data_IF_904961440361
#
_entry.id   IF_904961440361
#
_cell.length_a   1.000
_cell.length_b   1.000
_cell.length_c   1.000
_cell.angle_alpha   90.00
_cell.angle_beta   90.00
_cell.angle_gamma   90.00
#
_symmetry.space_group_name_H-M   'P 1'
#
loop_
_entity.id
_entity.type
_entity.pdbx_description
1 polymer ?
#
# COMPACT_ATOMS: atom_id res chain seq x y z
N UNK A 1 -33.89 56.28 -70.13
CA UNK A 1 -34.70 55.36 -69.50
C UNK A 1 -33.72 54.24 -69.58
N UNK A 2 -33.88 53.28 -68.25
CA UNK A 2 -32.75 52.92 -67.55
C UNK A 2 -32.31 51.64 -68.02
N UNK A 3 -30.68 50.89 -67.90
CA UNK A 3 -30.30 49.89 -68.34
C UNK A 3 -30.65 48.81 -67.29
N UNK A 4 -31.12 47.30 -68.48
CA UNK A 4 -31.61 46.56 -67.77
C UNK A 4 -30.45 45.18 -68.21
N UNK A 5 -29.50 45.20 -66.75
CA UNK A 5 -28.38 44.13 -67.04
C UNK A 5 -28.85 42.86 -67.55
N UNK A 6 -28.07 42.25 -68.74
CA UNK A 6 -28.34 40.80 -69.10
C UNK A 6 -27.62 39.66 -68.46
N UNK A 7 -28.28 39.19 -67.85
CA UNK A 7 -27.98 38.14 -66.81
C UNK A 7 -28.15 36.74 -67.68
N UNK A 8 -25.98 36.90 -67.79
CA UNK A 8 -25.41 35.68 -68.41
C UNK A 8 -26.11 34.80 -67.71
N UNK A 9 -26.70 33.79 -68.31
CA UNK A 9 -26.49 32.39 -67.51
C UNK A 9 -25.27 31.50 -68.32
N UNK A 10 -24.22 31.38 -67.12
CA UNK A 10 -23.71 30.51 -67.64
C UNK A 10 -23.92 29.10 -67.63
N UNK A 11 -23.71 28.97 -68.95
CA UNK A 11 -24.29 27.40 -69.11
C UNK A 11 -23.18 26.36 -68.76
N UNK A 12 -22.79 25.63 -67.62
CA UNK A 12 -21.85 24.95 -67.37
C UNK A 12 -22.02 23.52 -67.97
N UNK A 13 -20.92 23.66 -68.77
CA UNK A 13 -20.61 22.12 -69.49
C UNK A 13 -20.37 21.08 -68.62
N UNK A 14 -21.43 20.09 -68.12
CA UNK A 14 -21.30 18.95 -67.42
C UNK A 14 -19.78 18.14 -67.51
N UNK A 15 -19.41 17.95 -69.36
CA UNK A 15 -18.63 16.73 -69.28
C UNK A 15 -17.23 17.94 -68.89
N UNK A 16 -16.98 18.74 -68.81
CA UNK A 16 -15.69 19.64 -68.18
C UNK A 16 -16.07 19.89 -66.67
N UNK A 17 -17.22 20.34 -66.32
CA UNK A 17 -17.30 20.93 -64.58
C UNK A 17 -17.03 19.04 -63.47
N UNK A 18 -17.74 18.02 -64.27
CA UNK A 18 -17.49 16.82 -63.29
C UNK A 18 -16.16 16.35 -63.34
N UNK A 19 -15.46 16.20 -64.33
CA UNK A 19 -14.15 15.65 -64.52
C UNK A 19 -13.24 16.87 -63.45
N UNK A 20 -14.14 17.87 -63.42
CA UNK A 20 -12.99 19.25 -62.53
C UNK A 20 -13.00 18.77 -61.27
N UNK A 21 -14.41 18.49 -61.14
CA UNK A 21 -14.72 18.05 -59.35
C UNK A 21 -14.36 16.69 -58.79
N UNK A 22 -14.12 16.09 -59.55
CA UNK A 22 -13.42 14.73 -59.41
C UNK A 22 -12.09 14.76 -58.88
N UNK A 23 -11.28 15.84 -59.75
CA UNK A 23 -10.09 16.31 -60.11
C UNK A 23 -9.81 16.91 -58.68
N UNK A 24 -10.94 18.13 -57.98
CA UNK A 24 -10.59 18.55 -56.82
C UNK A 24 -10.98 17.96 -55.44
N UNK A 25 -12.00 16.92 -55.17
CA UNK A 25 -12.34 16.10 -54.60
C UNK A 25 -10.57 15.04 -54.32
N UNK A 26 -10.11 14.34 -55.35
CA UNK A 26 -8.87 13.63 -55.17
C UNK A 26 -7.62 14.41 -54.78
N UNK A 27 -7.60 15.58 -55.15
CA UNK A 27 -6.92 16.74 -54.42
C UNK A 27 -6.78 17.36 -53.54
N UNK A 28 -7.74 17.45 -52.98
CA UNK A 28 -8.41 17.41 -51.35
C UNK A 28 -8.29 16.48 -50.60
N UNK A 29 -8.63 15.25 -51.10
CA UNK A 29 -8.17 13.60 -50.44
C UNK A 29 -6.81 13.02 -50.15
N UNK A 30 -5.55 13.95 -51.31
CA UNK A 30 -4.46 13.35 -51.51
C UNK A 30 -3.61 14.49 -50.28
N UNK A 31 -4.22 15.38 -50.40
CA UNK A 31 -3.84 16.93 -49.18
C UNK A 31 -4.17 16.59 -47.83
N UNK A 32 -5.44 16.49 -47.92
CA UNK A 32 -5.72 15.59 -46.19
C UNK A 32 -4.84 14.34 -46.06
N UNK A 33 -4.62 13.47 -47.22
CA UNK A 33 -3.82 12.30 -46.20
C UNK A 33 -2.83 12.32 -46.21
N UNK A 34 -2.13 13.61 -46.62
CA UNK A 34 -0.53 13.92 -46.96
C UNK A 34 -0.22 14.94 -45.35
N UNK A 35 -1.32 15.54 -45.14
CA UNK A 35 -1.60 16.61 -43.93
C UNK A 35 -2.18 15.71 -42.72
N UNK A 36 -2.59 14.39 -42.81
CA UNK A 36 -2.87 13.54 -42.08
C UNK A 36 -2.38 12.36 -42.43
N UNK A 37 -0.99 12.48 -42.63
CA UNK A 37 -0.10 11.27 -42.36
C UNK A 37 -0.21 11.20 -41.01
N UNK A 38 -0.51 10.40 -40.39
CA UNK A 38 -0.71 9.60 -39.16
C UNK A 38 0.77 10.07 -38.47
N UNK A 39 1.32 11.37 -37.93
CA UNK A 39 2.25 11.01 -36.73
C UNK A 39 2.22 9.98 -36.62
N UNK A 40 3.03 8.36 -36.98
CA UNK A 40 2.87 7.12 -36.09
C UNK A 40 3.80 7.55 -34.81
N UNK A 41 2.76 8.16 -33.81
CA UNK A 41 3.43 8.21 -32.68
C UNK A 41 4.45 6.85 -32.41
N UNK A 42 5.80 7.49 -32.45
CA UNK A 42 6.47 6.66 -32.38
C UNK A 42 6.64 5.92 -31.46
N UNK A 43 6.22 4.42 -31.24
CA UNK A 43 5.85 3.65 -29.73
C UNK A 43 7.05 4.33 -29.32
N UNK A 44 7.01 4.68 -28.18
CA UNK A 44 8.04 4.86 -26.90
C UNK A 44 8.72 3.44 -26.79
N UNK A 45 9.50 3.36 -27.29
CA UNK A 45 10.33 1.71 -27.09
C UNK A 45 10.58 2.05 -25.56
N UNK A 46 10.37 0.67 -25.07
CA UNK A 46 11.03 0.22 -23.25
C UNK A 46 12.03 0.96 -23.19
N UNK A 47 12.00 2.34 -22.72
CA UNK A 47 13.94 2.47 -21.82
C UNK A 47 13.95 2.64 -20.33
N UNK A 48 15.18 2.44 -20.39
CA UNK A 48 15.51 2.75 -18.78
C UNK A 48 16.65 3.90 -18.91
N UNK A 49 16.51 4.67 -17.97
CA UNK A 49 17.52 5.72 -17.66
C UNK A 49 17.74 6.59 -18.17
N UNK A 50 17.36 7.26 -19.40
CA UNK A 50 17.06 7.77 -20.81
C UNK A 50 17.99 7.11 -21.51
N UNK A 51 18.57 5.77 -21.37
CA UNK A 51 19.17 5.10 -22.04
C UNK A 51 19.04 5.01 -23.63
N UNK A 52 19.76 4.99 -24.76
CA UNK A 52 19.26 4.40 -25.98
C UNK A 52 18.75 3.17 -26.01
N UNK A 53 18.04 2.77 -26.87
CA UNK A 53 17.65 1.87 -27.40
C UNK A 53 18.45 0.68 -27.48
N UNK A 54 19.56 0.59 -27.84
CA UNK A 54 20.87 -0.27 -27.72
C UNK A 54 21.69 -0.23 -26.49
N UNK A 55 21.43 0.82 -25.74
CA UNK A 55 22.46 0.80 -24.59
C UNK A 55 21.07 0.33 -24.03
N UNK A 56 20.18 0.53 -23.24
CA UNK A 56 19.18 -0.44 -22.99
C UNK A 56 19.34 -1.97 -22.61
N UNK A 57 18.89 -2.00 -24.42
CA UNK A 57 19.35 -3.66 -24.93
C UNK A 57 20.72 -4.28 -24.06
N UNK A 58 22.26 -3.41 -24.62
CA UNK A 58 23.05 -4.03 -23.61
C UNK A 58 23.55 -4.77 -22.54
N UNK A 59 22.55 -3.40 -21.74
CA UNK A 59 22.82 -3.32 -20.22
C UNK A 59 21.66 -4.52 -19.96
N UNK A 60 20.68 -4.83 -20.16
CA UNK A 60 19.52 -5.99 -19.34
C UNK A 60 19.76 -7.36 -20.31
N UNK A 61 20.20 -7.41 -21.35
CA UNK A 61 20.18 -8.39 -21.92
C UNK A 61 21.80 -9.20 -21.72
N UNK A 62 21.63 -9.45 -20.47
CA UNK A 62 23.12 -10.20 -19.93
C UNK A 62 22.49 -11.72 -20.08
N UNK A 63 23.57 -12.70 -20.01
CA UNK A 63 23.45 -13.76 -19.67
C UNK A 63 24.23 -13.99 -17.97
N UNK A 64 23.39 -14.68 -17.07
CA UNK A 64 23.53 -15.31 -15.73
C UNK A 64 23.82 -16.74 -16.04
N UNK A 65 24.85 -17.17 -15.08
CA UNK A 65 24.72 -18.50 -14.85
C UNK A 65 24.37 -19.03 -13.61
N UNK A 66 24.06 -18.00 -12.44
CA UNK A 66 23.51 -17.94 -11.31
C UNK A 66 22.29 -17.55 -11.03
N UNK A 67 21.62 -18.31 -11.11
CA UNK A 67 19.88 -17.79 -10.79
C UNK A 67 19.15 -18.15 -9.67
N UNK A 68 18.17 -17.35 -9.13
CA UNK A 68 17.33 -17.91 -8.13
C UNK A 68 16.05 -17.55 -8.49
N UNK A 69 15.28 -19.00 -8.06
CA UNK A 69 13.62 -18.38 -8.32
C UNK A 69 12.97 -18.18 -7.10
N UNK A 70 12.10 -17.15 -7.25
CA UNK A 70 10.97 -17.23 -6.02
C UNK A 70 9.69 -17.40 -6.99
N UNK A 71 8.29 -18.09 -5.73
CA UNK A 71 7.48 -18.39 -6.20
C UNK A 71 6.23 -17.48 -5.80
N UNK A 72 6.18 -16.70 -4.92
CA UNK A 72 5.72 -15.55 -4.48
C UNK A 72 6.04 -14.24 -4.06
N UNK A 73 5.12 -13.45 -3.77
CA UNK A 73 5.31 -11.95 -3.18
C UNK A 73 4.07 -11.36 -2.61
N UNK A 74 4.43 -10.32 -2.13
CA UNK A 74 3.10 -9.89 -1.30
C UNK A 74 4.20 -8.43 -0.95
N UNK A 75 3.17 -7.44 -0.71
CA UNK A 75 3.14 -6.05 -0.23
C UNK A 75 2.62 -6.01 1.56
N UNK A 76 3.59 -5.47 2.27
CA UNK A 76 2.36 -5.10 3.48
C UNK A 76 3.69 -3.88 4.29
N UNK A 77 2.73 -2.80 4.22
CA UNK A 77 3.11 -1.66 4.32
C UNK A 77 3.42 -1.05 3.46
N UNK A 78 4.70 -0.84 3.29
CA UNK A 78 6.15 -0.25 2.46
C UNK A 78 6.90 -1.18 2.41
N UNK A 79 6.92 -2.49 3.14
CA UNK A 79 7.42 -3.78 2.78
C UNK A 79 7.27 -4.44 1.31
N UNK A 80 8.04 -4.45 0.71
CA UNK A 80 8.06 -5.89 -0.54
C UNK A 80 8.36 -7.34 0.25
N UNK A 81 8.04 -8.40 -0.02
CA UNK A 81 8.54 -9.51 0.27
C UNK A 81 8.18 -10.64 -0.97
N UNK A 82 9.08 -10.91 -1.06
CA UNK A 82 9.48 -12.38 -1.85
C UNK A 82 9.81 -13.66 -1.12
N UNK A 83 9.17 -14.65 -1.63
CA UNK A 83 8.87 -16.19 -1.43
C UNK A 83 9.86 -17.38 -2.27
N UNK A 84 10.39 -17.78 -1.84
CA UNK A 84 11.00 -19.20 -2.42
C UNK A 84 9.64 -20.25 -2.82
N UNK A 85 8.87 -20.25 -1.91
CA UNK A 85 7.54 -20.88 -2.45
C UNK A 85 6.24 -19.83 -2.03
N UNK A 86 5.05 -20.86 -2.32
CA UNK A 86 3.82 -19.86 -1.77
C UNK A 86 3.96 -19.65 -0.65
N UNK A 87 3.32 -18.29 -0.39
CA UNK A 87 3.15 -17.55 1.22
C UNK A 87 1.72 -18.53 1.63
N UNK A 88 2.41 -18.82 2.92
CA UNK A 88 1.16 -19.47 3.66
C UNK A 88 0.65 -18.97 4.85
N UNK A 89 1.41 -18.05 5.29
CA UNK A 89 1.61 -17.65 6.72
C UNK A 89 2.14 -18.10 7.62
N UNK A 90 3.00 -19.25 7.26
CA UNK A 90 4.05 -19.89 8.22
C UNK A 90 5.46 -19.80 8.35
N UNK A 91 6.15 -19.74 9.21
CA UNK A 91 7.20 -18.87 9.65
C UNK A 91 8.62 -19.53 8.84
N UNK A 92 8.42 -20.50 8.12
CA UNK A 92 9.48 -20.94 6.97
C UNK A 92 9.90 -20.92 5.48
N UNK A 93 10.17 -19.59 5.25
CA UNK A 93 10.62 -19.41 4.00
C UNK A 93 12.14 -19.44 3.56
N UNK A 94 12.96 -19.73 2.87
CA UNK A 94 14.21 -20.19 2.35
C UNK A 94 14.71 -18.84 1.83
N UNK A 95 13.85 -18.13 1.62
CA UNK A 95 15.12 -16.79 1.39
C UNK A 95 14.96 -16.10 2.85
N UNK A 96 14.24 -16.38 3.82
CA UNK A 96 14.24 -15.51 5.33
C UNK A 96 15.88 -15.72 6.13
N UNK A 97 16.76 -14.60 6.17
CA UNK A 97 17.93 -14.61 6.66
C UNK A 97 19.02 -14.61 5.43
N UNK A 98 18.67 -14.79 4.31
CA UNK A 98 19.60 -14.25 3.09
C UNK A 98 19.43 -12.71 2.98
N UNK A 99 20.66 -12.69 1.79
CA UNK A 99 20.84 -11.00 1.73
C UNK A 99 19.96 -10.88 0.12
N UNK A 100 19.29 -9.72 -0.05
CA UNK A 100 18.72 -9.48 -1.22
C UNK A 100 19.06 -8.03 -1.64
N UNK A 101 20.14 -8.04 -2.40
CA UNK A 101 20.77 -6.75 -3.24
C UNK A 101 19.60 -5.92 -4.10
N UNK A 102 19.89 -4.69 -4.58
CA UNK A 102 19.14 -4.03 -5.74
C UNK A 102 20.59 -3.46 -6.04
N UNK A 103 20.61 -3.59 -7.35
CA UNK A 103 21.32 -2.52 -8.43
C UNK A 103 21.02 -1.82 -9.32
N UNK A 104 20.88 -0.62 -9.02
CA UNK A 104 20.47 0.47 -10.11
C UNK A 104 21.19 0.03 -11.46
N UNK A 105 20.49 0.08 -12.53
CA UNK A 105 20.83 -0.07 -13.91
C UNK A 105 21.21 1.24 -14.58
N UNK A 106 21.31 2.47 -13.85
CA UNK A 106 21.45 3.60 -14.10
C UNK A 106 22.94 3.91 -13.81
N UNK A 107 22.53 4.02 -12.30
CA UNK A 107 24.06 4.09 -11.52
C UNK A 107 24.71 2.84 -10.77
N UNK A 108 25.99 3.09 -10.48
CA UNK A 108 26.69 2.12 -9.35
C UNK A 108 26.36 1.89 -8.18
N UNK A 109 24.90 2.34 -7.74
CA UNK A 109 24.21 2.84 -6.49
C UNK A 109 23.33 1.10 -6.10
N UNK A 110 23.85 0.75 -4.98
CA UNK A 110 23.37 -1.07 -4.55
C UNK A 110 22.80 -0.89 -3.18
N UNK A 111 21.74 -1.21 -3.04
CA UNK A 111 21.04 -1.55 -1.29
C UNK A 111 21.73 -2.72 -1.44
N UNK A 112 20.85 -3.08 0.18
CA UNK A 112 21.20 -4.66 0.84
C UNK A 112 20.36 -4.35 1.86
N UNK A 113 19.49 -5.63 1.90
CA UNK A 113 18.53 -5.67 3.14
C UNK A 113 18.94 -7.32 3.22
N UNK A 114 18.67 -7.45 4.31
CA UNK A 114 18.82 -9.08 5.06
C UNK A 114 17.12 -9.00 5.38
N UNK A 115 16.98 -10.17 4.69
CA UNK A 115 15.46 -10.78 4.84
C UNK A 115 14.96 -10.97 6.31
N UNK A 116 13.84 -10.04 7.01
CA UNK A 116 13.98 -10.95 8.15
C UNK A 116 12.82 -12.10 7.78
N UNK A 117 12.03 -12.14 9.01
CA UNK A 117 11.00 -13.70 8.81
C UNK A 117 9.96 -12.97 9.11
N UNK A 118 9.66 -11.63 9.81
CA UNK A 118 8.37 -10.85 9.55
C UNK A 118 8.37 -10.11 8.44
N UNK A 119 7.19 -9.81 7.92
CA UNK A 119 6.70 -9.55 6.10
C UNK A 119 6.96 -8.12 6.50
N UNK A 120 7.23 -6.99 7.14
CA UNK A 120 6.81 -5.47 7.41
C UNK A 120 8.53 -5.20 7.35
N UNK A 121 9.68 -6.49 7.21
CA UNK A 121 11.41 -6.19 7.44
C UNK A 121 11.71 -6.42 6.24
N UNK A 122 11.38 -6.79 4.95
CA UNK A 122 11.84 -7.75 4.06
C UNK A 122 12.40 -6.57 3.05
N UNK A 123 12.42 -6.02 1.91
CA UNK A 123 12.66 -4.66 0.85
C UNK A 123 11.64 -4.02 1.62
N UNK A 124 12.10 -2.83 2.33
CA UNK A 124 11.49 -1.28 2.58
C UNK A 124 11.64 -0.40 1.52
N UNK A 125 10.34 -0.22 0.66
CA UNK A 125 10.42 0.67 -0.52
C UNK A 125 10.93 2.18 -0.27
N UNK A 126 10.54 2.69 0.96
CA UNK A 126 10.81 3.66 1.08
C UNK A 126 11.79 4.47 1.54
N UNK A 127 12.69 3.54 1.40
CA UNK A 127 14.30 3.86 1.77
C UNK A 127 14.74 3.84 0.23
N UNK A 128 14.18 3.08 -0.53
CA UNK A 128 15.09 3.44 -2.28
C UNK A 128 14.81 4.67 -2.69
N UNK A 129 15.70 4.95 -3.44
CA UNK A 129 15.86 6.39 -3.90
C UNK A 129 15.63 6.07 -5.89
N UNK A 130 14.52 7.47 -6.43
CA UNK A 130 14.57 6.86 -8.07
C UNK A 130 15.64 6.44 -8.47
N UNK A 131 15.33 5.11 -9.60
CA UNK A 131 16.09 4.17 -10.74
C UNK A 131 15.26 2.94 -11.08
N UNK A 132 16.20 2.56 -11.19
CA UNK A 132 15.95 0.93 -12.10
C UNK A 132 16.83 -0.23 -11.68
N UNK A 133 15.79 -0.64 -10.64
CA UNK A 133 16.83 -2.00 -9.63
C UNK A 133 16.69 -3.22 -10.32
N UNK A 134 17.86 -3.84 -10.67
CA UNK A 134 17.97 -5.56 -11.03
C UNK A 134 18.18 -5.62 -9.46
N UNK A 135 17.22 -7.16 -9.51
CA UNK A 135 17.12 -7.94 -8.08
C UNK A 135 17.94 -9.04 -7.88
N UNK A 136 19.08 -9.26 -6.83
CA UNK A 136 20.22 -10.48 -6.83
C UNK A 136 19.50 -10.76 -5.46
N UNK A 137 19.83 -12.17 -5.16
CA UNK A 137 19.82 -13.15 -4.09
C UNK A 137 21.35 -13.08 -3.69
N UNK A 138 21.85 -12.54 -2.14
CA UNK A 138 23.04 -13.43 -1.87
C UNK A 138 22.80 -14.68 -0.90
N UNK A 139 23.51 -16.01 -1.63
CA UNK A 139 23.59 -16.97 -1.32
C UNK A 139 24.63 -18.24 -1.55
N UNK A 140 25.28 -18.30 -0.32
CA UNK A 140 26.87 -19.28 -0.56
C UNK A 140 27.67 -17.51 -1.01
N UNK A 141 28.17 -16.57 -0.36
CA UNK A 141 28.64 -15.26 -1.24
C UNK A 141 28.43 -15.26 -2.47
N UNK A 142 27.30 -15.88 -3.15
CA UNK A 142 27.18 -15.71 -5.07
C UNK A 142 26.06 -14.57 -5.17
N UNK A 143 25.95 -13.92 -5.28
CA UNK A 143 24.89 -13.37 -6.22
C UNK A 143 24.18 -14.16 -7.38
N UNK A 144 23.28 -14.06 -6.92
CA UNK A 144 21.85 -15.08 -8.15
C UNK A 144 21.16 -14.05 -8.20
N UNK A 145 21.04 -13.57 -9.49
CA UNK A 145 20.15 -13.47 -10.11
C UNK A 145 18.28 -13.79 -9.64
N UNK A 146 17.69 -12.97 -9.39
CA UNK A 146 16.39 -13.31 -8.98
C UNK A 146 15.65 -13.37 -10.18
N UNK A 147 14.97 -14.16 -10.54
CA UNK A 147 13.36 -14.36 -11.42
C UNK A 147 12.09 -15.18 -10.93
N UNK A 148 10.99 -14.69 -11.88
CA UNK A 148 9.65 -15.28 -11.00
C UNK A 148 9.43 -16.54 -11.82
N UNK A 149 8.69 -17.37 -11.47
CA UNK A 149 7.87 -18.75 -12.18
C UNK A 149 6.92 -17.59 -13.61
N UNK A 150 6.23 -16.51 -13.14
CA UNK A 150 4.83 -15.71 -13.74
C UNK A 150 5.93 -14.66 -14.24
N UNK A 151 4.83 -14.20 -14.88
CA UNK A 151 4.83 -12.70 -15.52
C UNK A 151 4.05 -12.12 -14.25
N UNK A 152 4.93 -10.84 -13.62
CA UNK A 152 4.67 -10.14 -12.96
C UNK A 152 4.62 -8.27 -13.32
N UNK A 153 3.94 -7.57 -12.97
CA UNK A 153 3.29 -6.31 -13.46
C UNK A 153 3.08 -5.34 -12.48
N UNK A 154 3.03 -4.85 -11.10
CA UNK A 154 2.40 -4.70 -10.21
C UNK A 154 3.00 -3.59 -9.31
N UNK A 155 2.32 -2.43 -8.83
CA UNK A 155 3.07 -1.22 -8.59
C UNK A 155 2.34 -0.91 -6.98
N UNK A 156 2.54 -0.01 -6.49
CA UNK A 156 2.87 0.44 -5.17
C UNK A 156 3.19 1.70 -5.19
N UNK A 157 2.42 2.66 -4.15
CA UNK A 157 3.04 4.01 -3.51
C UNK A 157 3.75 3.64 -2.42
N UNK A 158 4.57 4.71 -2.22
CA UNK A 158 5.15 4.83 -0.60
C UNK A 158 4.63 5.76 0.11
N UNK A 159 4.67 6.00 1.58
CA UNK A 159 3.96 7.00 2.04
C UNK A 159 4.58 8.27 1.77
N UNK A 160 3.68 9.43 1.53
CA UNK A 160 4.25 11.03 1.57
C UNK A 160 4.98 11.31 2.35
N UNK A 161 6.65 11.59 2.08
CA UNK A 161 7.49 11.97 2.57
C UNK A 161 7.64 13.61 1.89
N UNK A 162 7.62 14.60 2.44
CA UNK A 162 7.94 16.07 1.81
C UNK A 162 7.40 16.37 0.79
N UNK A 163 6.39 15.67 0.91
CA UNK A 163 5.22 15.99 -0.14
C UNK A 163 5.34 15.38 -1.29
N UNK A 164 6.03 14.02 -1.42
CA UNK A 164 6.16 13.42 -2.80
C UNK A 164 6.10 11.87 -2.09
N UNK A 165 6.04 11.38 -3.00
CA UNK A 165 5.87 10.36 -3.21
C UNK A 165 6.65 9.41 -4.08
N UNK A 166 7.01 7.74 -3.99
CA UNK A 166 7.79 7.51 -5.05
C UNK A 166 6.40 6.42 -5.18
N UNK A 167 6.34 6.36 -6.72
CA UNK A 167 5.88 4.82 -7.33
C UNK A 167 7.14 3.80 -7.58
N UNK A 168 6.93 2.31 -6.67
CA UNK A 168 7.45 1.34 -7.38
C UNK A 168 6.79 0.41 -7.91
N UNK A 169 7.17 0.02 -9.37
CA UNK A 169 6.88 -0.89 -10.12
C UNK A 169 7.61 -2.12 -10.41
N UNK A 170 6.79 -3.38 -9.68
CA UNK A 170 7.65 -4.07 -9.58
C UNK A 170 7.36 -5.37 -11.00
N UNK A 171 8.38 -5.79 -11.37
CA UNK A 171 8.50 -6.34 -13.07
C UNK A 171 9.21 -7.07 -12.85
N UNK A 172 8.34 -8.77 -13.67
CA UNK A 172 9.14 -9.61 -13.87
C UNK A 172 8.44 -10.29 -15.17
N UNK A 173 9.37 -9.99 -15.94
CA UNK A 173 8.65 -10.41 -17.92
C UNK A 173 9.80 -11.12 -18.97
N UNK A 174 9.82 -11.75 -19.17
CA UNK A 174 10.55 -12.65 -20.14
C UNK A 174 11.09 -11.36 -21.49
N UNK A 175 9.27 -11.14 -21.94
CA UNK A 175 9.27 -9.90 -22.85
C UNK A 175 9.64 -8.22 -22.62
N UNK A 176 9.70 -8.05 -21.30
CA UNK A 176 10.51 -6.65 -21.28
C UNK A 176 10.62 -5.74 -22.83
N UNK A 177 11.39 -6.63 -23.14
CA UNK A 177 12.43 -6.03 -24.62
C UNK A 177 11.82 -6.28 -25.81
N UNK A 178 10.54 -6.99 -25.64
CA UNK A 178 9.69 -6.97 -26.58
C UNK A 178 9.98 -6.02 -27.98
N UNK A 179 10.02 -4.98 -27.60
CA UNK A 179 9.99 -3.74 -28.56
C UNK A 179 11.48 -3.86 -29.28
N UNK A 180 12.17 -4.45 -28.44
CA UNK A 180 13.71 -4.66 -29.30
C UNK A 180 13.73 -6.04 -29.89
N UNK A 181 12.57 -6.29 -29.81
CA UNK A 181 12.96 -7.86 -30.86
C UNK A 181 13.42 -9.01 -29.69
N UNK A 182 14.04 -8.47 -28.43
CA UNK A 182 14.57 -9.20 -27.55
C UNK A 182 13.76 -10.07 -26.18
N UNK A 183 14.02 -11.32 -25.93
CA UNK A 183 13.31 -12.26 -24.75
C UNK A 183 14.27 -12.19 -24.26
N UNK A 184 14.23 -12.00 -22.49
CA UNK A 184 15.24 -12.07 -21.74
C UNK A 184 14.90 -13.95 -21.09
N UNK A 185 16.66 -14.44 -20.72
CA UNK A 185 15.91 -16.12 -21.08
C UNK A 185 15.10 -16.43 -19.64
N UNK A 186 15.02 -15.52 -19.08
CA UNK A 186 14.04 -15.92 -17.89
C UNK A 186 13.26 -14.28 -17.57
N UNK A 187 12.13 -14.54 -16.65
CA UNK A 187 11.47 -13.33 -16.39
C UNK A 187 12.05 -12.67 -15.19
N UNK A 188 13.50 -11.79 -15.47
CA UNK A 188 13.87 -11.19 -14.14
C UNK A 188 13.56 -10.62 -13.57
N UNK A 189 13.67 -10.46 -12.40
CA UNK A 189 12.90 -9.27 -11.33
C UNK A 189 13.13 -7.70 -10.99
N UNK A 190 12.59 -6.79 -11.46
CA UNK A 190 13.29 -5.45 -11.39
C UNK A 190 12.07 -4.72 -10.54
N UNK A 191 12.93 -3.65 -9.82
CA UNK A 191 12.07 -2.19 -9.41
C UNK A 191 12.09 -0.66 -10.22
N UNK A 192 11.28 -0.59 -11.00
CA UNK A 192 11.39 0.81 -11.67
C UNK A 192 10.37 1.53 -10.59
N UNK A 193 12.03 1.98 -9.82
CA UNK A 193 11.45 3.58 -8.35
C UNK A 193 11.20 4.76 -9.37
N UNK A 194 10.22 5.48 -8.99
CA UNK A 194 9.81 7.16 -9.73
C UNK A 194 9.01 7.63 -8.68
N UNK A 195 9.72 9.13 -8.90
CA UNK A 195 9.09 10.00 -7.79
C UNK A 195 7.85 10.33 -8.87
N UNK A 196 6.45 10.10 -8.04
CA UNK A 196 5.52 10.91 -8.68
C UNK A 196 4.37 11.10 -7.86
N UNK A 197 3.96 12.22 -7.89
CA UNK A 197 2.23 13.10 -6.80
C UNK A 197 1.79 11.21 -6.61
N UNK A 198 0.98 11.54 -5.56
CA UNK A 198 0.19 10.54 -5.14
C UNK A 198 -1.40 10.38 -6.22
N UNK A 199 -1.47 9.13 -6.75
CA UNK A 199 -2.96 9.09 -7.40
C UNK A 199 -3.82 9.82 -6.50
N UNK A 200 -4.78 10.09 -6.67
CA UNK A 200 -5.88 11.11 -5.85
C UNK A 200 -6.68 10.40 -5.43
N UNK A 201 -6.91 8.79 -5.44
CA UNK A 201 -7.72 8.00 -4.47
C UNK A 201 -6.75 7.00 -4.06
N UNK A 202 -5.20 7.50 -4.07
CA UNK A 202 -4.48 6.55 -2.50
C UNK A 202 -4.38 7.41 -1.28
N UNK A 203 -4.05 6.33 -0.58
CA UNK A 203 -4.01 7.30 1.11
C UNK A 203 -2.78 6.30 1.81
N UNK A 204 -2.50 7.17 2.43
CA UNK A 204 -1.09 6.78 3.40
C UNK A 204 -1.81 5.70 4.42
N UNK A 205 -2.64 6.72 5.75
CA UNK A 205 -2.64 6.14 6.49
C UNK A 205 -4.29 6.27 6.13
N UNK A 206 -5.28 4.99 6.58
CA UNK A 206 -6.12 5.11 7.02
C UNK A 206 -6.56 4.75 8.58
N UNK A 207 -7.37 5.78 9.20
CA UNK A 207 -7.34 5.74 11.23
C UNK A 207 -9.29 5.02 10.68
N UNK A 208 -9.08 4.06 11.61
CA UNK A 208 -10.70 3.58 12.16
C UNK A 208 -11.04 3.72 13.30
N UNK A 209 -11.68 4.48 14.03
CA UNK A 209 -12.28 5.03 15.34
C UNK A 209 -13.42 3.71 15.70
N UNK A 210 -13.29 3.50 16.65
CA UNK A 210 -14.07 2.15 16.81
C UNK A 210 -15.69 2.64 17.45
N UNK A 211 -16.57 1.86 17.84
CA UNK A 211 -17.93 1.73 17.54
C UNK A 211 -18.53 2.55 16.59
N UNK A 212 -19.98 2.11 16.22
CA UNK A 212 -20.77 2.60 15.57
C UNK A 212 -21.12 1.61 14.53
N UNK A 213 -20.95 0.24 14.49
CA UNK A 213 -20.79 -0.78 13.85
C UNK A 213 -22.65 -1.83 13.96
N UNK A 214 -22.89 -1.79 12.58
CA UNK A 214 -24.56 -2.16 12.98
C UNK A 214 -24.69 -3.37 13.10
N UNK A 215 -23.42 -4.14 13.25
CA UNK A 215 -23.37 -5.95 13.35
C UNK A 215 -22.65 -6.56 14.20
N UNK A 216 -21.54 -5.59 15.14
CA UNK A 216 -20.69 -6.03 16.31
C UNK A 216 -21.20 -5.34 17.25
N UNK A 217 -21.13 -4.06 17.64
CA UNK A 217 -20.97 -3.03 18.64
C UNK A 217 -21.25 -1.77 18.19
N UNK A 218 -22.40 -0.64 19.43
CA UNK A 218 -21.95 0.71 19.20
C UNK A 218 -21.02 0.81 19.64
N UNK A 219 -20.56 0.16 20.43
CA UNK A 219 -18.95 0.58 20.87
C UNK A 219 -19.45 0.90 22.20
N UNK A 220 -18.61 1.12 23.37
CA UNK A 220 -18.70 0.79 25.05
C UNK A 220 -19.14 2.66 25.47
N UNK A 221 -19.37 2.39 26.95
CA UNK A 221 -19.91 3.82 27.34
C UNK A 221 -19.39 3.33 28.94
N UNK A 222 -18.92 4.34 29.27
CA UNK A 222 -18.61 4.23 30.74
C UNK A 222 -18.08 5.51 31.41
N UNK A 223 -17.79 5.96 32.65
CA UNK A 223 -17.15 7.61 33.01
C UNK A 223 -17.50 8.59 32.51
N UNK A 224 -18.57 8.31 31.86
CA UNK A 224 -19.04 9.83 31.10
C UNK A 224 -18.66 10.06 29.77
N UNK A 225 -18.55 8.93 29.38
CA UNK A 225 -17.88 9.21 28.25
C UNK A 225 -18.63 7.95 27.02
N UNK A 226 -18.87 7.88 25.78
CA UNK A 226 -19.19 7.14 24.69
C UNK A 226 -17.50 6.57 24.01
N UNK A 227 -17.28 5.31 23.72
CA UNK A 227 -16.23 4.91 22.76
C UNK A 227 -16.00 5.36 21.63
N UNK A 228 -17.38 6.15 20.70
CA UNK A 228 -17.94 5.95 19.36
C UNK A 228 -17.41 6.98 19.30
N UNK A 229 -17.93 8.25 20.08
CA UNK A 229 -17.76 9.58 20.22
C UNK A 229 -16.12 9.89 20.60
N UNK A 230 -15.43 9.48 21.17
CA UNK A 230 -14.07 9.80 22.10
C UNK A 230 -13.27 9.71 20.89
N UNK A 231 -13.27 8.49 20.43
CA UNK A 231 -12.28 7.64 19.19
C UNK A 231 -12.48 8.78 17.81
N UNK A 232 -14.03 9.11 17.47
CA UNK A 232 -14.04 10.09 16.36
C UNK A 232 -13.44 10.86 16.38
N UNK A 233 -13.33 11.99 17.75
CA UNK A 233 -12.58 12.89 18.21
C UNK A 233 -10.91 12.65 17.92
N UNK A 234 -10.42 11.82 18.45
CA UNK A 234 -9.24 11.46 18.31
C UNK A 234 -8.77 11.35 16.96
N UNK A 235 -9.51 10.38 16.10
CA UNK A 235 -9.29 10.11 14.98
C UNK A 235 -8.99 11.63 14.32
N UNK A 236 -9.75 12.54 14.19
CA UNK A 236 -10.48 13.64 13.60
C UNK A 236 -8.47 14.39 14.25
N UNK A 237 -8.76 14.54 15.39
CA UNK A 237 -7.43 15.38 16.20
C UNK A 237 -6.09 14.71 14.89
N UNK A 238 -5.53 13.43 15.42
CA UNK A 238 -4.52 12.30 14.85
C UNK A 238 -4.42 12.87 13.09
N UNK A 239 -5.83 12.66 12.23
CA UNK A 239 -5.77 13.12 10.71
C UNK A 239 -5.42 14.37 10.75
N UNK A 240 -5.44 15.80 11.62
CA UNK A 240 -5.24 16.97 11.21
C UNK A 240 -3.96 17.04 11.52
N UNK A 241 -3.07 16.49 12.43
CA UNK A 241 -1.76 16.37 12.95
C UNK A 241 -0.86 15.51 12.00
N UNK A 242 -1.51 14.28 11.38
CA UNK A 242 -0.89 13.66 10.28
C UNK A 242 -0.85 14.60 9.17
N UNK A 243 -2.02 15.35 8.60
CA UNK A 243 -1.69 16.03 7.47
C UNK A 243 -1.02 17.05 7.49
N UNK A 244 -0.68 17.80 8.88
CA UNK A 244 -0.14 18.80 8.94
C UNK A 244 1.42 18.12 8.72
N UNK A 245 1.80 17.26 8.72
CA UNK A 245 3.03 16.39 8.63
C UNK A 245 3.30 16.02 6.78
N UNK A 246 2.22 16.61 6.32
CA UNK A 246 2.39 16.06 4.96
C UNK A 246 1.60 14.72 4.37
N UNK A 247 1.23 13.80 4.86
CA UNK A 247 0.50 12.49 5.03
C UNK A 247 -0.92 12.78 4.34
N UNK A 248 -0.93 11.76 3.78
CA UNK A 248 -2.28 11.94 3.49
C UNK A 248 -3.07 10.51 3.88
N UNK A 249 -4.48 10.98 5.05
CA UNK A 249 -5.36 10.33 5.82
C UNK A 249 -6.38 10.17 5.63
N UNK A 250 -7.37 9.07 5.78
CA UNK A 250 -9.01 8.96 5.45
C UNK A 250 -9.29 8.40 6.70
N UNK A 251 -10.43 9.14 7.22
CA UNK A 251 -10.90 8.51 8.43
C UNK A 251 -12.37 7.81 7.94
N UNK A 252 -12.29 5.84 8.35
CA UNK A 252 -13.07 5.25 7.40
C UNK A 252 -14.79 5.25 8.01
N UNK A 253 -15.32 6.32 8.63
CA UNK A 253 -16.60 6.76 8.49
C UNK A 253 -16.64 8.06 8.85
N UNK A 254 -17.51 8.50 8.94
CA UNK A 254 -18.62 9.98 9.45
C UNK A 254 -18.88 9.77 11.13
N UNK A 255 -18.60 10.97 11.27
CA UNK A 255 -19.09 10.60 13.35
C UNK A 255 -20.35 10.04 13.80
N UNK A 256 -21.18 10.29 12.88
CA UNK A 256 -22.88 9.12 13.65
C UNK A 256 -23.08 7.98 12.18
N UNK A 257 -22.08 8.04 11.62
CA UNK A 257 -22.36 7.02 10.35
C UNK A 257 -21.79 5.78 11.28
N UNK A 258 -23.46 4.36 11.16
CA UNK A 258 -23.25 3.43 11.18
C UNK A 258 -23.02 2.03 10.48
N UNK A 259 -21.59 1.73 10.53
CA UNK A 259 -21.24 0.99 9.10
C UNK A 259 -20.52 0.05 9.46
N UNK A 260 -20.42 -0.94 9.38
CA UNK A 260 -20.17 -2.58 9.79
C UNK A 260 -18.38 -2.45 9.17
N UNK A 261 -17.77 -3.53 10.07
CA UNK A 261 -16.21 -3.54 9.25
C UNK A 261 -16.10 -4.18 8.54
N UNK A 262 -16.91 -5.19 8.54
CA UNK A 262 -17.00 -6.21 7.58
C UNK A 262 -18.11 -5.74 6.31
N UNK A 263 -18.52 -6.45 4.84
CA UNK A 263 -18.83 -6.65 3.88
C UNK A 263 -17.90 -5.63 2.92
N UNK A 264 -18.34 -5.48 1.42
CA UNK A 264 -18.26 -4.86 0.60
C UNK A 264 -18.47 -3.00 0.69
N UNK A 265 -19.41 -2.67 1.29
CA UNK A 265 -19.37 -1.30 1.78
C UNK A 265 -18.82 -1.34 3.28
N UNK A 266 -18.64 -1.83 3.89
CA UNK A 266 -17.14 -1.57 5.83
C UNK A 266 -16.29 -1.01 5.59
N UNK A 267 -15.91 -0.83 6.56
CA UNK A 267 -14.76 -0.08 6.66
C UNK A 267 -13.56 -1.10 6.04
N UNK A 268 -13.57 -2.34 6.15
CA UNK A 268 -12.20 -3.08 5.96
C UNK A 268 -12.31 -2.88 4.41
N UNK A 269 -13.30 -3.07 3.54
CA UNK A 269 -13.86 -2.84 1.76
C UNK A 269 -13.05 -1.66 1.60
N UNK A 270 -13.80 -0.41 2.65
CA UNK A 270 -13.16 1.05 2.25
C UNK A 270 -11.74 1.18 1.90
N UNK A 271 -11.02 0.60 3.35
CA UNK A 271 -9.51 0.72 3.35
C UNK A 271 -8.64 -0.30 2.01
N UNK A 272 -9.65 -1.22 1.54
CA UNK A 272 -8.61 -1.41 0.43
C UNK A 272 -9.14 -0.85 -0.79
N UNK A 273 -10.26 -0.43 -0.83
CA UNK A 273 -10.27 0.37 -2.17
C UNK A 273 -9.44 1.80 -2.01
N UNK A 274 -8.94 2.15 -1.41
CA UNK A 274 -8.05 2.92 -1.23
C UNK A 274 -6.64 3.10 -1.12
N UNK A 275 -6.68 1.42 -1.51
CA UNK A 275 -5.07 1.06 -1.33
C UNK A 275 -4.06 1.75 -0.09
N UNK A 276 -4.54 2.00 1.54
CA UNK A 276 -4.05 2.51 2.38
C UNK A 276 -2.76 1.50 2.53
N UNK A 277 -1.88 1.94 3.20
CA UNK A 277 -0.45 1.52 3.65
C UNK A 277 -0.39 1.09 5.19
N UNK A 278 -1.09 1.87 6.03
CA UNK A 278 -0.83 1.82 7.37
C UNK A 278 -2.57 1.74 8.00
N UNK A 279 -2.58 0.88 8.49
CA UNK A 279 -4.49 0.92 9.27
C UNK A 279 -4.08 0.98 10.63
N UNK A 280 -4.99 2.26 10.86
CA UNK A 280 -4.79 2.68 12.72
C UNK A 280 -6.16 2.35 13.34
N UNK A 281 -6.39 1.79 14.01
CA UNK A 281 -7.26 1.69 14.34
C UNK A 281 -7.46 2.09 15.95
N UNK A 282 -8.46 3.58 16.69
CA UNK A 282 -8.43 3.85 17.93
C UNK A 282 -9.63 3.90 18.37
N UNK A 283 -9.33 3.33 19.75
CA UNK A 283 -10.68 3.26 20.65
C UNK A 283 -10.29 2.70 22.89
N UNK A 284 -11.55 2.44 23.15
CA UNK A 284 -11.11 2.10 24.68
C UNK A 284 -11.20 0.71 24.45
N UNK A 285 -10.61 0.28 25.94
CA UNK A 285 -10.96 -1.14 25.69
C UNK A 285 -12.25 -1.42 27.21
N UNK A 286 -12.90 -2.37 27.17
CA UNK A 286 -14.17 -2.44 28.34
C UNK A 286 -13.45 -3.75 28.76
N UNK A 287 -13.59 -3.42 30.41
CA UNK A 287 -13.64 -5.03 31.02
C UNK A 287 -14.22 -4.87 32.11
N UNK A 288 -15.26 -5.76 32.87
CA UNK A 288 -15.82 -6.36 34.08
C UNK A 288 -15.36 -6.03 35.40
N UNK A 289 -13.96 -5.81 35.66
CA UNK A 289 -12.72 -5.35 36.44
C UNK A 289 -12.81 -4.28 36.03
N UNK A 290 -13.12 -3.08 36.76
CA UNK A 290 -12.85 -1.79 37.03
C UNK A 290 -11.50 -1.47 37.45
N UNK A 291 -10.76 -2.47 37.98
CA UNK A 291 -9.56 -2.03 38.38
C UNK A 291 -8.16 -2.06 37.24
N UNK A 292 -8.90 -2.76 36.35
CA UNK A 292 -7.81 -2.92 35.31
C UNK A 292 -7.59 -1.72 33.65
N UNK A 293 -6.54 -0.83 34.19
CA UNK A 293 -6.04 0.24 33.48
C UNK A 293 -4.94 0.10 32.77
N UNK A 294 -4.55 0.84 31.57
CA UNK A 294 -3.49 1.47 30.95
C UNK A 294 -4.22 1.53 29.11
N UNK A 295 -3.02 1.49 28.53
CA UNK A 295 -2.70 1.50 26.86
C UNK A 295 -2.94 -0.07 26.20
N UNK A 296 -3.26 -0.20 25.24
CA UNK A 296 -3.05 -1.36 24.92
C UNK A 296 -2.84 -1.65 23.22
N UNK A 297 -1.73 -1.83 22.50
CA UNK A 297 -1.40 -1.97 21.09
C UNK A 297 -1.49 -2.89 20.57
N UNK A 298 -2.06 -3.38 19.67
CA UNK A 298 -2.26 -4.80 19.20
C UNK A 298 -1.30 -4.71 17.68
N UNK A 299 -0.42 -5.42 17.67
CA UNK A 299 0.17 -5.46 16.50
C UNK A 299 -0.05 -7.05 15.80
N UNK A 300 0.33 -7.22 14.25
CA UNK A 300 0.45 -8.59 13.81
C UNK A 300 1.60 -9.34 14.30
N UNK A 301 0.93 -10.85 14.52
CA UNK A 301 2.33 -11.61 14.74
C UNK A 301 3.01 -12.16 13.61
N UNK A 302 2.30 -11.56 12.60
CA UNK A 302 3.69 -11.19 11.32
C UNK A 302 4.58 -10.66 10.58
N UNK A 303 4.08 -9.34 11.62
CA UNK A 303 4.91 -7.93 11.76
C UNK A 303 5.66 -8.04 12.30
N UNK A 304 6.74 -7.17 13.00
CA UNK A 304 7.91 -6.73 14.19
C UNK A 304 6.94 -5.84 14.85
N UNK A 305 7.22 -5.48 16.05
CA UNK A 305 6.53 -4.75 17.00
C UNK A 305 7.20 -3.27 17.28
N UNK A 306 8.20 -2.45 15.83
CA UNK A 306 8.44 -1.90 16.14
C UNK A 306 7.52 -0.45 16.03
N UNK A 307 6.59 -0.59 15.16
CA UNK A 307 5.58 0.82 15.17
C UNK A 307 4.87 0.56 16.62
N UNK A 308 4.41 -0.32 16.81
CA UNK A 308 3.54 0.07 18.18
C UNK A 308 4.88 -0.12 19.75
N UNK A 309 5.73 -0.60 19.51
CA UNK A 309 6.84 -0.27 20.76
C UNK A 309 7.24 1.29 20.60
N UNK A 310 7.52 2.22 19.38
CA UNK A 310 7.55 3.24 19.26
C UNK A 310 6.40 4.11 20.05
N UNK A 311 5.30 4.01 19.55
CA UNK A 311 3.85 4.67 20.28
C UNK A 311 4.09 4.53 21.80
N UNK A 312 4.13 3.22 22.10
CA UNK A 312 4.40 2.42 23.63
C UNK A 312 5.16 3.63 24.46
N UNK A 313 6.61 3.06 23.87
CA UNK A 313 7.90 4.08 24.59
C UNK A 313 7.20 5.29 24.74
N UNK A 314 6.98 6.15 23.40
CA UNK A 314 6.92 7.66 23.55
C UNK A 314 5.72 8.20 24.53
N UNK A 315 4.68 7.13 24.81
CA UNK A 315 3.69 7.09 25.73
C UNK A 315 4.44 6.94 27.04
N UNK A 316 4.65 6.09 27.16
CA UNK A 316 5.71 5.98 28.78
C UNK A 316 6.46 7.03 28.89
N UNK A 317 7.30 8.42 27.88
CA UNK A 317 7.80 8.95 28.44
C UNK A 317 7.71 10.44 28.06
N UNK A 318 6.56 10.68 27.32
CA UNK A 318 6.17 11.47 27.29
C UNK A 318 4.49 12.37 27.40
N UNK A 319 3.95 11.05 28.15
CA UNK A 319 2.64 11.23 28.60
C UNK A 319 2.41 10.75 29.91
N UNK A 320 1.89 10.39 30.95
CA UNK A 320 1.20 9.54 31.91
C UNK A 320 0.73 8.22 32.00
N UNK A 321 0.62 8.16 30.33
CA UNK A 321 0.11 6.93 29.96
C UNK A 321 1.16 5.59 30.79
N UNK A 322 0.50 4.70 31.28
CA UNK A 322 0.80 3.37 31.83
C UNK A 322 0.43 2.55 30.63
N UNK A 323 1.46 1.77 30.20
CA UNK A 323 0.60 0.48 29.28
C UNK A 323 0.20 -0.49 30.33
N UNK A 324 -1.04 -1.27 29.57
CA UNK A 324 -1.91 -2.24 30.57
C UNK A 324 -0.32 -3.60 30.52
N UNK A 325 -0.80 -3.88 31.72
CA UNK A 325 0.18 -5.39 32.50
C UNK A 325 -0.92 -6.84 32.34
N UNK A 326 -1.97 -6.76 31.78
CA UNK A 326 -3.10 -7.87 31.50
C UNK A 326 -1.92 -8.89 30.98
N UNK A 327 -1.19 -8.40 29.67
CA UNK A 327 -1.07 -9.45 28.47
C UNK A 327 0.61 -9.14 28.53
N UNK A 328 1.38 -9.02 29.57
CA UNK A 328 2.70 -9.09 29.85
C UNK A 328 3.13 -10.28 29.61
N UNK A 329 3.73 -11.00 28.72
CA UNK A 329 5.05 -11.89 28.91
C UNK A 329 6.35 -11.45 29.65
N UNK A 330 6.60 -10.46 29.43
CA UNK A 330 8.45 -9.88 29.88
C UNK A 330 7.88 -8.33 30.33
N UNK A 331 8.48 -7.83 31.42
CA UNK A 331 8.08 -6.32 31.73
C UNK A 331 8.29 -5.16 30.73
N UNK A 332 9.38 -5.74 29.43
CA UNK A 332 9.56 -4.59 28.70
C UNK A 332 8.34 -4.59 27.65
N UNK A 333 7.35 -5.06 26.88
CA UNK A 333 6.05 -5.07 26.49
C UNK A 333 5.23 -4.79 27.04
N UNK A 334 5.33 -3.73 28.03
CA UNK A 334 4.10 -3.17 29.23
C UNK A 334 2.87 -2.41 27.94
N UNK A 335 2.21 -2.98 27.74
CA UNK A 335 1.16 -2.36 26.21
C UNK A 335 1.11 -2.69 25.51
N UNK A 336 2.36 -3.47 24.99
CA UNK A 336 2.40 -3.69 23.53
C UNK A 336 2.18 -5.26 23.38
N UNK A 337 1.07 -5.88 22.61
CA UNK A 337 0.82 -6.80 22.52
C UNK A 337 1.14 -7.28 20.62
N UNK A 338 1.79 -8.30 20.83
CA UNK A 338 1.25 -9.40 19.62
C UNK A 338 -0.28 -9.97 19.77
N UNK A 339 -0.97 -9.66 18.68
CA UNK A 339 -2.21 -10.42 18.76
C UNK A 339 -2.40 -12.03 18.68
N UNK A 340 -1.24 -12.47 18.58
CA UNK A 340 -1.35 -13.76 19.05
C UNK A 340 -2.16 -14.55 18.08
N UNK A 341 -1.22 -16.18 17.12
CA UNK A 341 -1.59 -16.93 16.72
C UNK A 341 -2.47 -17.43 16.88
N UNK A 342 -3.98 -17.66 16.08
CA UNK A 342 -5.23 -18.72 16.60
C UNK A 342 -5.53 -19.58 15.98
N UNK A 343 -5.89 -20.78 16.53
CA UNK A 343 -6.59 -21.85 15.15
C UNK A 343 -8.14 -21.60 14.73
N UNK A 344 -8.16 -21.51 13.21
CA UNK A 344 -9.33 -21.56 12.12
C UNK A 344 -9.69 -22.57 12.59
N UNK A 345 -10.89 -22.93 12.85
CA UNK A 345 -11.93 -23.96 12.82
C UNK A 345 -12.10 -24.29 11.50
N UNK A 346 -11.86 -23.56 10.21
CA UNK A 346 -11.83 -23.82 8.77
C UNK A 346 -11.33 -24.78 8.20
N UNK A 347 -9.82 -24.75 8.64
CA UNK A 347 -8.50 -25.32 7.95
C UNK A 347 -7.62 -25.78 9.18
N UNK A 348 -7.54 -25.83 10.48
CA UNK A 348 -7.03 -26.57 11.50
C UNK A 348 -5.71 -25.88 11.48
N UNK A 349 -5.39 -24.51 11.14
CA UNK A 349 -4.14 -23.88 10.87
C UNK A 349 -3.96 -22.54 11.95
N UNK A 350 -2.89 -22.66 12.87
CA UNK A 350 -2.73 -21.35 13.49
C UNK A 350 -1.72 -20.73 13.22
N UNK A 351 -2.18 -19.89 12.19
CA UNK A 351 -1.31 -18.73 11.42
C UNK A 351 -2.03 -17.57 11.30
N UNK A 352 -3.24 -17.23 12.23
CA UNK A 352 -4.39 -16.05 11.96
C UNK A 352 -3.74 -15.42 13.71
N UNK A 353 -3.59 -13.84 13.23
CA UNK A 353 -4.00 -13.00 14.14
C UNK A 353 -5.40 -13.17 14.89
N UNK A 354 -4.97 -13.11 16.56
CA UNK A 354 -5.77 -13.34 17.48
C UNK A 354 -6.89 -11.80 17.49
N UNK A 355 -6.49 -10.29 16.97
CA UNK A 355 -7.15 -9.70 16.74
C UNK A 355 -7.95 -9.09 15.37
N UNK A 356 -9.32 -9.30 15.25
CA UNK A 356 -9.82 -8.66 14.39
C UNK A 356 -9.36 -7.75 13.28
N UNK A 357 -8.79 -6.90 13.66
CA UNK A 357 -8.62 -5.78 12.60
C UNK A 357 -7.59 -5.83 12.18
N UNK A 358 -6.30 -6.26 12.86
CA UNK A 358 -4.80 -6.57 12.57
C UNK A 358 -5.17 -8.10 11.67
N UNK A 359 -6.10 -8.96 11.84
CA UNK A 359 -5.77 -9.77 10.82
C UNK A 359 -6.62 -9.56 9.57
N UNK A 360 -7.23 -9.25 9.59
CA UNK A 360 -8.23 -8.60 8.47
C UNK A 360 -7.88 -7.78 6.98
N UNK A 361 -6.66 -6.91 7.68
CA UNK A 361 -6.00 -5.59 6.80
C UNK A 361 -4.96 -5.77 6.33
N UNK A 362 -4.38 -7.24 6.50
CA UNK A 362 -2.95 -7.50 6.43
C UNK A 362 -2.92 -8.42 5.25
N UNK A 363 -4.30 -8.05 4.38
CA UNK A 363 -4.83 -9.27 3.04
C UNK A 363 -3.67 -10.79 3.32
N UNK A 364 -3.24 -10.84 2.12
CA UNK A 364 -2.56 -12.14 1.80
C UNK A 364 -1.64 -12.37 3.41
N UNK A 365 -0.63 -11.18 4.10
CA UNK A 365 0.44 -11.07 4.71
C UNK A 365 -0.40 -12.17 6.31
N UNK A 366 -1.14 -11.30 6.38
CA UNK A 366 -2.03 -11.94 7.80
C UNK A 366 -3.01 -13.26 7.23
N UNK A 367 -3.16 -13.51 6.25
CA UNK A 367 -4.27 -14.86 5.57
C UNK A 367 -5.56 -14.15 5.86
N UNK A 368 -5.80 -12.74 5.59
CA UNK A 368 -7.04 -12.13 5.74
C UNK A 368 -8.46 -13.08 5.00
N UNK A 369 -9.26 -12.57 5.50
CA UNK A 369 -10.49 -13.30 4.57
C UNK A 369 -10.41 -15.26 5.06
N UNK A 370 -9.62 -15.56 5.78
CA UNK A 370 -9.40 -17.30 5.47
C UNK A 370 -9.60 -18.03 7.26
N UNK A 371 -9.95 -17.05 7.92
CA UNK A 371 -9.88 -17.30 9.61
C UNK A 371 -11.47 -18.29 9.77
N UNK A 372 -12.30 -17.66 8.87
CA UNK A 372 -13.67 -18.42 10.06
C UNK A 372 -14.84 -17.97 8.42
N UNK A 373 -15.55 -19.03 8.91
CA UNK A 373 -16.91 -18.94 7.83
C UNK A 373 -17.29 -17.00 7.56
N UNK A 374 -17.52 -16.67 8.67
CA UNK A 374 -17.92 -14.68 8.93
C UNK A 374 -16.58 -14.10 8.02
N UNK A 375 -15.45 -14.17 8.28
CA UNK A 375 -14.82 -13.89 7.82
C UNK A 375 -14.66 -14.11 6.56
N UNK A 376 -14.86 -14.96 5.63
CA UNK A 376 -14.84 -15.36 4.29
C UNK A 376 -15.88 -14.62 3.59
N UNK A 377 -17.40 -14.85 4.17
CA UNK A 377 -18.44 -14.20 3.48
C UNK A 377 -18.48 -12.73 3.81
N UNK A 378 -17.29 -12.12 4.52
CA UNK A 378 -17.54 -10.66 4.98
C UNK A 378 -16.15 -9.80 4.30
N UNK A 379 -15.16 -10.28 4.17
CA UNK A 379 -14.10 -10.21 3.55
C UNK A 379 -13.14 -10.29 2.38
N UNK A 380 -13.27 -11.98 2.30
CA UNK A 380 -12.34 -12.80 1.58
C UNK A 380 -12.52 -12.30 -0.59
N UNK A 381 -13.73 -11.79 -0.51
CA UNK A 381 -14.18 -10.91 -1.96
C UNK A 381 -12.83 -9.98 -2.00
N UNK A 382 -12.34 -9.01 -1.34
CA UNK A 382 -11.62 -7.61 -1.45
C UNK A 382 -9.94 -8.24 -0.46
N UNK A 383 -9.63 -9.12 0.40
CA UNK A 383 -9.04 -9.64 1.66
C UNK A 383 -7.95 -10.38 1.05
N UNK A 384 -8.64 -11.92 0.76
CA UNK A 384 -8.36 -12.87 0.56
C UNK A 384 -7.22 -12.97 -0.59
N UNK A 385 -6.25 -13.14 -0.79
CA UNK A 385 -5.15 -13.53 -1.60
C UNK A 385 -4.55 -12.30 -1.91
N UNK A 386 -4.74 -11.17 -1.45
CA UNK A 386 -4.46 -9.27 -1.81
C UNK A 386 -3.59 -9.28 -1.32
N UNK A 387 -2.22 -9.06 -2.44
CA UNK A 387 -0.56 -8.72 -2.37
C UNK A 387 -0.91 -7.34 -1.36
N UNK A 388 -1.46 -6.65 -1.53
CA UNK A 388 -1.46 -5.47 -0.99
C UNK A 388 -1.98 -5.08 0.51
N UNK A 389 -1.45 -5.73 1.66
CA UNK A 389 -1.13 -5.86 2.69
C UNK A 389 -1.33 -4.56 3.37
N UNK A 390 -2.41 -4.28 4.59
CA UNK A 390 -1.80 -2.81 5.26
C UNK A 390 -1.10 -3.24 6.78
N UNK A 391 0.11 -2.20 6.87
CA UNK A 391 0.41 -2.63 8.17
C UNK A 391 -0.34 -2.43 9.64
N UNK A 392 -0.91 -2.70 9.84
CA UNK A 392 -2.21 -2.47 10.81
C UNK A 392 -1.45 -2.57 12.68
N UNK A 393 -2.24 -1.63 13.15
CA UNK A 393 -2.23 -1.63 14.77
C UNK A 393 -3.85 -1.44 15.29
N UNK A 394 -4.19 -1.81 16.75
CA UNK A 394 -5.48 -1.87 17.22
C UNK A 394 -4.69 -0.87 18.56
N UNK A 395 -5.08 0.09 18.32
CA UNK A 395 -4.44 1.23 19.78
C UNK A 395 -5.92 1.42 20.71
N UNK A 396 -5.87 0.76 22.14
CA UNK A 396 -6.64 1.23 22.73
C UNK A 396 -5.76 2.19 23.90
N UNK A 397 -6.35 3.58 23.86
CA UNK A 397 -5.90 4.99 24.72
C UNK A 397 -5.88 4.09 26.19
N UNK A 398 -7.16 3.23 26.81
CA UNK A 398 -6.93 2.82 28.33
C UNK A 398 -8.38 2.24 28.63
N UNK A 399 -8.55 1.59 29.36
CA UNK A 399 -10.16 1.07 30.04
C UNK A 399 -11.00 2.27 30.29
N UNK A 400 -12.14 2.14 29.13
CA UNK A 400 -13.40 3.30 29.33
C UNK A 400 -14.28 2.46 30.85
N UNK A 401 -14.35 1.56 31.51
CA UNK A 401 -14.72 1.35 33.28
C UNK A 401 -13.53 1.30 33.43
N UNK A 402 -12.21 2.19 33.65
CA UNK A 402 -11.54 2.79 34.49
C UNK A 402 -11.49 4.30 35.04
N UNK A 403 -12.22 4.73 35.91
CA UNK A 403 -12.12 6.26 35.90
C UNK A 403 -10.63 6.92 36.00
N UNK A 404 -9.71 6.53 36.58
CA UNK A 404 -8.53 7.53 36.32
C UNK A 404 -7.71 7.22 34.61
N UNK A 405 -8.01 6.12 34.02
CA UNK A 405 -7.58 6.39 32.36
C UNK A 405 -8.75 7.75 32.23
N UNK A 406 -10.23 7.38 32.51
CA UNK A 406 -10.89 8.41 31.71
C UNK A 406 -10.64 9.59 32.45
N UNK A 407 -10.34 10.18 33.25
CA UNK A 407 -10.14 11.84 34.00
C UNK A 407 -8.76 12.16 33.01
N UNK A 408 -7.73 10.92 33.09
CA UNK A 408 -6.62 11.54 32.27
C UNK A 408 -6.59 11.47 30.95
N UNK A 409 -8.05 11.23 30.46
CA UNK A 409 -8.04 11.47 28.83
C UNK A 409 -8.37 12.38 28.85
N UNK A 410 -9.63 12.84 29.48
CA UNK A 410 -10.32 14.03 29.39
C UNK A 410 -9.65 15.42 29.52
N UNK A 411 -8.45 15.21 30.38
CA UNK A 411 -7.51 16.03 30.52
C UNK A 411 -6.24 16.50 29.70
N UNK A 412 -6.09 15.48 29.24
CA UNK A 412 -4.39 15.51 28.49
C UNK A 412 -4.81 14.89 27.29
N UNK A 413 -6.09 14.82 26.68
CA UNK A 413 -6.03 13.91 25.05
C UNK A 413 -5.59 14.97 23.54
N UNK A 414 -5.36 16.13 24.24
CA UNK A 414 -4.23 16.59 22.81
C UNK A 414 -3.14 16.27 23.05
N UNK A 415 -2.26 15.94 23.88
CA UNK A 415 -1.25 16.00 24.38
C UNK A 415 -0.72 14.40 23.84
N UNK A 416 -1.57 13.38 24.22
CA UNK A 416 -1.79 11.79 24.00
C UNK A 416 -1.51 11.97 22.42
N UNK A 417 -2.90 12.41 21.86
CA UNK A 417 -2.41 12.85 20.15
C UNK A 417 -1.62 13.11 19.31
N UNK A 418 -0.82 14.36 20.13
CA UNK A 418 0.21 14.96 19.73
C UNK A 418 1.47 13.92 20.09
N UNK A 419 1.58 12.97 21.14
CA UNK A 419 2.43 12.04 20.95
C UNK A 419 2.31 11.07 19.61
N UNK A 420 0.83 10.67 19.86
CA UNK A 420 0.68 9.47 18.94
C UNK A 420 1.57 9.69 17.61
N UNK A 421 1.05 11.62 17.06
CA UNK A 421 1.31 11.27 15.67
C UNK A 421 2.60 11.44 15.84
N UNK A 422 3.89 12.34 16.53
CA UNK A 422 4.88 12.01 16.13
C UNK A 422 5.87 10.90 16.50
N UNK A 423 5.09 10.41 17.01
CA UNK A 423 5.52 8.14 17.33
C UNK A 423 4.85 7.82 15.77
N UNK A 424 4.12 7.89 15.05
CA UNK A 424 3.75 7.41 13.57
C UNK A 424 5.03 8.38 12.78
N UNK A 425 4.45 9.71 12.62
CA UNK A 425 5.81 10.24 11.90
C UNK A 425 7.31 9.72 12.05
N UNK A 426 7.34 9.84 13.26
CA UNK A 426 9.35 9.39 13.73
C UNK A 426 9.51 7.80 12.88
N UNK A 427 8.26 6.78 13.55
CA UNK A 427 8.39 5.53 12.68
C UNK A 427 8.47 5.43 11.41
N UNK A 428 7.93 6.47 10.35
CA UNK A 428 7.96 6.54 9.42
C UNK A 428 9.05 7.18 8.56
N UNK A 429 9.61 7.96 9.30
CA UNK A 429 11.17 8.66 8.84
C UNK A 429 10.03 9.87 8.12
N UNK A 430 9.74 10.78 9.15
CA UNK A 430 8.99 12.10 8.30
C UNK A 430 9.87 13.08 8.86
N UNK A 431 10.86 13.10 8.21
CA UNK A 431 11.82 14.95 8.98
C UNK A 431 10.43 15.65 9.42
N UNK A 432 11.30 16.60 10.25
CA UNK A 432 10.67 17.55 11.51
C UNK A 432 9.69 18.93 10.75
#
# INVERSE_FOLDING_TARGET
>A
MAYIPKKRKLKLNYKVAVPLLILTIFIAYFAVNLLLKETSVTKENYSVCDFSNEKTKTVLDKKFKDTYAFNDYLFYGESLSLFKDTYTGEDSDDMSGKTLKLKDVCSDQTYAFVLDRKVDRRILLGNIKPGFYEMYLVEDLKEKRLYANDTISESIYTVTRNGKNTKVEFIANQKLLADYKVTLQQPYAFLNVQEKKVAKNEYDIVIDPAGNDNSLSNGASGNGISEAEEAYKAAKMLKEKLEAKGLKVLILRDENEKIDTYGKNGRLAKAYQVRAKYYIRLGFAEDGDSNLHGFNIFYSEHSTKMLASQIGYDFGKKTKLEGSTIYMGVNDDVGVISAGLVESELDGRSVYDGDLYVRETGGKATQAGMYSEHAKEGTASFAKDNIYGMNAINLYFGFISNKSDITYWKEEKELIIDVLANSITTYLNIEE
#
